data_IF_129809849970
#
_entry.id   IF_129809849970
#
_cell.length_a   1.000
_cell.length_b   1.000
_cell.length_c   1.000
_cell.angle_alpha   90.00
_cell.angle_beta   90.00
_cell.angle_gamma   90.00
#
_symmetry.space_group_name_H-M   'P 1'
#
loop_
_entity.id
_entity.type
_entity.pdbx_description
1 polymer ?
#
# COMPACT_ATOMS: atom_id res chain seq x y z
N UNK A 1 5.24 20.94 -1.27
CA UNK A 1 6.92 21.46 -1.84
C UNK A 1 6.45 21.28 -3.54
N UNK A 2 6.27 20.21 -4.22
CA UNK A 2 6.55 20.38 -5.62
C UNK A 2 6.36 21.53 -6.34
N UNK A 3 4.92 22.01 -5.84
CA UNK A 3 4.35 22.90 -6.42
C UNK A 3 5.19 24.19 -6.14
N UNK A 4 5.13 24.53 -4.72
CA UNK A 4 6.02 25.54 -4.43
C UNK A 4 7.30 25.98 -4.73
N UNK A 5 8.08 24.99 -5.32
CA UNK A 5 9.06 24.64 -5.83
C UNK A 5 8.75 24.98 -7.76
N UNK A 6 8.00 25.01 -8.38
CA UNK A 6 7.64 25.22 -9.51
C UNK A 6 7.96 24.01 -10.24
N UNK A 7 8.10 22.67 -9.98
CA UNK A 7 8.16 21.68 -10.86
C UNK A 7 7.20 20.64 -11.08
N UNK A 8 6.11 21.29 -10.63
CA UNK A 8 4.98 20.24 -10.82
C UNK A 8 4.06 21.38 -11.63
N UNK A 9 3.43 20.49 -12.79
CA UNK A 9 2.84 21.22 -14.00
C UNK A 9 1.53 20.99 -12.94
N UNK A 10 0.52 22.76 -13.75
CA UNK A 10 -0.85 22.51 -13.15
C UNK A 10 -2.16 20.84 -13.82
N UNK A 11 -1.56 20.39 -14.67
CA UNK A 11 -2.44 19.31 -15.45
C UNK A 11 -2.03 17.85 -14.32
N UNK A 12 -0.54 17.65 -14.18
CA UNK A 12 -0.30 16.93 -13.27
C UNK A 12 -0.41 16.87 -12.01
N UNK A 13 -1.22 18.31 -11.33
CA UNK A 13 -1.24 18.49 -9.77
C UNK A 13 -2.15 18.00 -9.67
N UNK A 14 -3.62 18.66 -10.66
CA UNK A 14 -4.74 18.10 -11.00
C UNK A 14 -5.10 16.74 -10.80
N UNK A 15 -3.97 15.95 -11.70
CA UNK A 15 -4.76 14.39 -11.71
C UNK A 15 -4.09 14.25 -10.47
N UNK A 16 -2.80 14.01 -9.63
CA UNK A 16 -2.31 14.11 -7.95
C UNK A 16 -3.43 13.93 -7.19
N UNK A 17 -4.45 15.36 -7.43
CA UNK A 17 -5.36 15.68 -6.56
C UNK A 17 -6.39 14.60 -6.37
N UNK A 18 -6.75 14.74 -7.59
CA UNK A 18 -8.17 13.71 -7.98
C UNK A 18 -7.63 12.23 -7.35
N UNK A 19 -6.24 11.75 -7.93
CA UNK A 19 -6.05 10.31 -7.03
C UNK A 19 -6.19 10.25 -5.33
N UNK A 20 -5.86 11.79 -4.81
CA UNK A 20 -5.50 11.59 -3.26
C UNK A 20 -6.98 11.62 -3.07
N UNK A 21 -8.09 12.33 -3.70
CA UNK A 21 -9.48 12.33 -3.19
C UNK A 21 -9.96 10.96 -3.39
N UNK A 22 -9.82 10.07 -4.51
CA UNK A 22 -9.86 8.64 -4.41
C UNK A 22 -9.48 7.81 -3.18
N UNK A 23 -8.35 8.24 -2.77
CA UNK A 23 -7.66 7.54 -2.05
C UNK A 23 -8.75 6.55 -0.09
N UNK A 24 -9.59 7.62 -0.03
CA UNK A 24 -10.32 6.83 1.03
C UNK A 24 -11.05 6.02 0.63
N UNK A 25 -11.87 6.08 -0.80
CA UNK A 25 -12.85 5.19 -1.06
C UNK A 25 -11.56 3.91 -1.63
N UNK A 26 -10.54 4.15 -2.22
CA UNK A 26 -9.72 2.43 -2.05
C UNK A 26 -9.25 2.06 -1.41
N UNK A 27 -9.03 2.98 -0.06
CA UNK A 27 -8.64 2.08 1.50
C UNK A 27 -9.99 1.29 1.72
N UNK A 28 -11.17 2.00 1.42
CA UNK A 28 -12.35 1.01 1.76
C UNK A 28 -12.75 -0.01 2.08
N UNK A 29 -12.52 -0.16 0.14
CA UNK A 29 -12.37 -1.48 -0.42
C UNK A 29 -11.52 -2.09 -0.38
N UNK A 30 -10.26 -2.03 0.08
CA UNK A 30 -9.36 -3.03 0.49
C UNK A 30 -9.73 -3.05 1.94
N UNK A 31 -10.68 -2.80 2.95
CA UNK A 31 -11.07 -2.79 4.22
C UNK A 31 -12.21 -4.14 4.42
N UNK A 32 -12.97 -4.22 2.56
CA UNK A 32 -14.14 -5.22 2.69
C UNK A 32 -12.93 -6.49 2.42
N UNK A 33 -12.00 -6.55 2.03
CA UNK A 33 -11.00 -8.18 2.03
C UNK A 33 -10.94 -8.49 3.75
N UNK A 34 -11.05 -7.96 4.24
CA UNK A 34 -10.66 -8.53 5.73
C UNK A 34 -10.62 -10.09 6.16
N UNK A 35 -11.82 -10.46 5.52
CA UNK A 35 -12.54 -11.90 5.73
C UNK A 35 -11.51 -12.80 5.03
N UNK A 36 -11.41 -12.53 3.71
CA UNK A 36 -10.76 -13.46 2.87
C UNK A 36 -9.16 -13.24 3.37
N UNK A 37 -8.13 -12.51 3.29
CA UNK A 37 -7.25 -12.16 4.44
C UNK A 37 -7.09 -12.84 5.50
N UNK A 38 -7.95 -12.73 6.10
CA UNK A 38 -8.13 -13.85 7.61
C UNK A 38 -7.62 -15.35 7.01
N UNK A 39 -8.72 -15.81 6.34
CA UNK A 39 -8.75 -16.75 5.96
C UNK A 39 -7.26 -17.27 5.33
N UNK A 40 -6.29 -16.45 4.66
CA UNK A 40 -4.86 -16.50 4.16
C UNK A 40 -4.43 -16.80 5.15
N UNK A 41 -4.30 -15.32 6.33
CA UNK A 41 -3.68 -15.46 7.34
C UNK A 41 -3.66 -16.67 8.10
N UNK A 42 -5.02 -17.57 8.62
CA UNK A 42 -4.70 -18.70 9.22
C UNK A 42 -3.90 -19.57 8.40
N UNK A 43 -3.85 -19.94 7.62
CA UNK A 43 -3.26 -20.60 6.71
C UNK A 43 -1.44 -20.32 6.63
N UNK A 44 -1.10 -19.07 6.86
CA UNK A 44 0.46 -18.88 6.92
C UNK A 44 0.80 -18.95 8.43
N UNK A 45 -0.27 -18.63 9.85
CA UNK A 45 -0.04 -18.59 10.94
C UNK A 45 1.17 -20.29 11.40
N UNK A 46 0.98 -20.63 10.85
CA UNK A 46 1.65 -22.22 11.15
C UNK A 46 3.61 -22.26 10.37
N UNK A 47 3.64 -21.08 9.56
CA UNK A 47 5.08 -21.20 8.66
C UNK A 47 5.72 -19.91 9.63
N UNK A 48 7.12 -20.71 9.56
CA UNK A 48 8.24 -20.19 9.70
C UNK A 48 9.18 -18.99 8.77
N UNK A 49 8.94 -18.88 7.34
CA UNK A 49 9.62 -17.83 7.01
C UNK A 49 8.45 -17.46 5.90
N UNK A 50 8.26 -16.41 5.50
CA UNK A 50 7.94 -16.20 4.23
C UNK A 50 8.35 -15.17 3.45
N UNK A 51 8.46 -15.12 1.50
CA UNK A 51 8.96 -14.17 1.12
C UNK A 51 8.06 -12.68 0.88
N UNK A 52 8.82 -11.66 0.63
CA UNK A 52 7.84 -10.37 0.35
C UNK A 52 8.88 -9.82 -0.93
N UNK A 53 7.67 -9.49 -2.10
CA UNK A 53 8.28 -9.07 -3.20
C UNK A 53 7.85 -8.19 -3.50
N UNK A 54 8.54 -7.20 -3.78
CA UNK A 54 8.66 -5.55 -4.88
C UNK A 54 9.48 -4.88 -5.64
N UNK A 55 9.44 -4.28 -6.35
CA UNK A 55 9.80 -3.31 -7.48
C UNK A 55 9.60 -2.31 -7.96
N UNK A 56 10.42 -0.89 -7.57
CA UNK A 56 10.69 0.17 -7.73
C UNK A 56 9.53 1.26 -6.72
N UNK A 57 8.61 1.63 -6.58
CA UNK A 57 7.98 1.72 -6.00
C UNK A 57 7.31 0.84 -4.78
N UNK A 58 6.74 -0.52 -5.79
CA UNK A 58 6.56 -1.22 -4.37
C UNK A 58 7.45 -2.41 -3.32
N UNK A 59 8.87 -1.73 -4.00
CA UNK A 59 9.82 -2.57 -2.73
C UNK A 59 9.56 -2.18 -1.54
N UNK A 60 9.51 -0.70 -0.82
CA UNK A 60 9.71 -0.28 0.12
C UNK A 60 8.30 -0.82 0.91
N UNK A 61 7.03 -1.00 0.04
CA UNK A 61 5.63 -1.29 0.28
C UNK A 61 5.98 -3.36 1.04
N UNK A 62 6.72 -3.65 0.27
CA UNK A 62 6.72 -5.59 0.76
C UNK A 62 7.99 -5.33 1.78
N UNK A 63 8.95 -4.86 1.88
CA UNK A 63 9.35 -4.20 3.30
C UNK A 63 8.71 -3.54 4.67
N UNK A 64 7.93 -3.31 4.38
CA UNK A 64 6.95 -2.88 5.48
C UNK A 64 6.23 -4.06 5.70
N UNK A 65 5.73 -4.83 4.85
CA UNK A 65 4.75 -5.79 5.10
C UNK A 65 5.06 -7.29 6.03
N UNK A 66 6.62 -7.39 4.88
CA UNK A 66 7.54 -8.03 6.24
C UNK A 66 7.59 -7.75 7.55
N UNK A 67 7.91 -6.31 7.41
CA UNK A 67 8.33 -5.84 9.12
C UNK A 67 7.05 -6.05 9.84
N UNK A 68 6.11 -5.95 9.41
CA UNK A 68 5.20 -5.83 10.18
C UNK A 68 4.68 -7.74 10.61
N UNK A 69 4.63 -8.59 9.74
CA UNK A 69 4.73 -10.11 9.89
C UNK A 69 5.51 -10.26 10.74
N UNK A 70 6.71 -9.93 10.75
CA UNK A 70 8.01 -10.10 12.40
C UNK A 70 7.46 -9.81 13.45
N UNK A 71 6.79 -8.39 13.69
CA UNK A 71 6.80 -8.00 14.58
C UNK A 71 5.59 -8.17 15.54
N UNK A 72 4.52 -9.03 15.26
CA UNK A 72 3.59 -10.18 15.59
C UNK A 72 3.44 -11.53 15.84
#
# INVERSE_FOLDING_TARGET
LARLRGRLDPAEEAQWLEALRHLPVAVARVLELENDIRAWAERFATKQHALFLGRGMHYPIALEGALKLKEI
#
